data_IF_936314332323
#
_entry.id   IF_936314332323
#
_cell.length_a   1.000
_cell.length_b   1.000
_cell.length_c   1.000
_cell.angle_alpha   90.00
_cell.angle_beta   90.00
_cell.angle_gamma   90.00
#
_symmetry.space_group_name_H-M   'P 1'
#
loop_
_entity.id
_entity.type
_entity.pdbx_description
1 polymer ?
#
# COMPACT_ATOMS: atom_id res chain seq x y z
N UNK A 1 8.78 12.34 8.72
CA UNK A 1 7.89 11.11 9.06
C UNK A 1 7.65 10.19 8.14
N UNK A 2 7.50 10.17 6.80
CA UNK A 2 7.62 8.96 6.01
C UNK A 2 8.60 7.84 5.97
N UNK A 3 9.79 8.78 6.28
CA UNK A 3 11.40 7.86 6.32
C UNK A 3 11.79 6.78 7.74
N UNK A 4 11.36 7.71 8.96
CA UNK A 4 11.53 7.00 9.85
C UNK A 4 10.30 5.81 10.08
N UNK A 5 9.13 5.87 9.76
CA UNK A 5 7.89 5.40 10.09
C UNK A 5 8.49 3.90 9.04
N UNK A 6 8.95 4.01 7.32
CA UNK A 6 9.11 3.27 6.94
C UNK A 6 10.24 2.32 7.38
N UNK A 7 11.32 2.53 7.67
CA UNK A 7 12.73 2.32 8.52
C UNK A 7 12.26 1.59 9.73
N UNK A 8 11.27 2.04 10.83
CA UNK A 8 10.99 1.49 11.62
C UNK A 8 9.92 -0.01 11.65
N UNK A 9 9.11 0.51 10.51
CA UNK A 9 8.28 -1.09 9.60
C UNK A 9 9.84 -1.89 9.28
N UNK A 10 10.54 -1.97 8.53
CA UNK A 10 11.44 -2.78 8.45
C UNK A 10 11.90 -3.37 9.54
N UNK A 11 12.67 -2.59 10.46
CA UNK A 11 13.64 -3.42 11.45
C UNK A 11 12.05 -3.84 12.51
N UNK A 12 11.00 -3.67 12.33
CA UNK A 12 9.77 -4.80 13.21
C UNK A 12 9.61 -5.59 12.27
N UNK A 13 9.50 -5.67 10.68
CA UNK A 13 9.43 -7.07 10.02
C UNK A 13 10.50 -7.99 10.27
N UNK A 14 11.90 -7.53 10.41
CA UNK A 14 13.39 -8.39 10.83
C UNK A 14 13.17 -9.05 12.18
N UNK A 15 12.30 -8.16 13.32
CA UNK A 15 12.76 -8.18 13.95
C UNK A 15 11.65 -9.80 14.59
N UNK A 16 10.56 -9.54 14.13
CA UNK A 16 9.41 -10.18 14.24
C UNK A 16 9.00 -11.78 13.03
N UNK A 17 10.46 -11.48 12.26
CA UNK A 17 10.30 -12.64 11.25
C UNK A 17 9.56 -12.63 10.50
N UNK A 18 8.90 -11.74 9.85
CA UNK A 18 8.17 -11.59 8.91
C UNK A 18 8.01 -11.86 7.28
N UNK A 19 7.28 -12.02 6.54
CA UNK A 19 7.91 -12.56 5.60
C UNK A 19 8.58 -11.39 4.35
N UNK A 20 9.50 -11.89 3.34
CA UNK A 20 10.29 -10.67 2.58
C UNK A 20 9.39 -9.73 1.95
N UNK A 21 8.37 -10.24 1.67
CA UNK A 21 7.47 -8.94 0.78
C UNK A 21 7.08 -8.17 2.12
N UNK A 22 7.07 -7.88 2.93
CA UNK A 22 6.79 -6.80 4.03
C UNK A 22 8.28 -6.03 3.71
N UNK A 23 9.32 -6.28 4.06
CA UNK A 23 10.29 -5.13 4.48
C UNK A 23 10.43 -4.86 3.13
N UNK A 24 10.03 -5.17 1.51
CA UNK A 24 10.12 -4.84 0.52
C UNK A 24 9.07 -3.84 0.43
N UNK A 25 7.78 -4.21 0.54
CA UNK A 25 6.99 -3.16 0.51
C UNK A 25 7.36 -1.79 1.45
N UNK A 26 8.25 -1.78 2.87
CA UNK A 26 8.39 -0.30 3.40
C UNK A 26 9.69 0.07 2.86
N UNK A 27 10.36 -0.82 1.49
CA UNK A 27 11.68 0.40 0.94
C UNK A 27 10.77 0.73 0.05
N UNK A 28 9.57 0.65 -0.85
CA UNK A 28 9.27 1.01 -1.27
C UNK A 28 8.35 2.36 -1.14
N UNK A 29 7.93 2.40 0.15
CA UNK A 29 7.26 3.14 0.89
C UNK A 29 8.11 4.31 1.04
N UNK A 30 9.18 4.30 2.11
CA UNK A 30 10.56 5.04 1.95
C UNK A 30 11.02 5.85 0.52
N UNK A 31 11.08 4.89 -0.84
CA UNK A 31 11.38 5.68 -2.25
C UNK A 31 10.32 6.49 -2.19
N UNK A 32 8.52 6.74 -2.28
CA UNK A 32 7.58 7.63 -2.17
C UNK A 32 8.13 8.46 -1.36
N UNK A 33 8.48 8.29 -0.06
CA UNK A 33 8.59 9.19 0.83
C UNK A 33 9.94 10.55 0.59
N UNK A 34 10.84 9.48 -0.15
CA UNK A 34 11.66 10.65 -0.46
C UNK A 34 11.52 11.27 -1.71
N UNK A 35 10.53 10.54 -2.89
CA UNK A 35 10.10 11.50 -3.54
C UNK A 35 9.10 12.95 -3.55
N UNK A 36 8.59 12.29 -2.77
CA UNK A 36 7.78 13.96 -1.98
C UNK A 36 8.48 14.47 -1.64
N UNK A 37 9.84 14.42 -0.47
CA UNK A 37 10.53 15.30 0.44
C UNK A 37 10.96 15.68 -0.49
N UNK A 38 11.86 15.42 -1.51
CA UNK A 38 12.50 16.46 -2.68
C UNK A 38 11.81 17.26 -3.86
N UNK A 39 10.89 16.39 -3.55
CA UNK A 39 9.76 17.56 -4.72
C UNK A 39 9.65 18.77 -3.88
N UNK A 40 8.89 18.75 -2.39
CA UNK A 40 8.40 19.69 -1.38
C UNK A 40 9.80 20.68 -1.09
N UNK A 41 11.23 20.04 -1.41
CA UNK A 41 12.04 20.84 -1.10
C UNK A 41 12.77 22.07 -2.46
N UNK A 42 12.15 21.43 -3.68
CA UNK A 42 12.63 21.81 -4.76
C UNK A 42 11.55 22.08 -5.44
N UNK A 43 10.38 22.05 -5.93
CA UNK A 43 9.47 22.70 -6.40
C UNK A 43 9.59 22.72 -7.82
N UNK A 44 10.26 21.74 -8.26
CA UNK A 44 10.66 21.28 -9.86
C UNK A 44 9.70 20.19 -10.61
N UNK A 45 9.33 20.92 -11.84
CA UNK A 45 8.29 19.39 -12.11
C UNK A 45 8.85 18.07 -12.19
N UNK A 46 10.41 18.38 -12.59
CA UNK A 46 10.73 16.82 -12.71
C UNK A 46 11.31 16.15 -10.99
N UNK A 47 10.90 16.85 -10.20
CA UNK A 47 10.68 16.13 -8.69
C UNK A 47 9.33 15.83 -8.68
N UNK A 48 8.33 16.29 -9.25
CA UNK A 48 7.02 16.22 -8.92
C UNK A 48 6.61 15.01 -9.81
N UNK A 49 7.14 14.83 -11.15
CA UNK A 49 7.10 13.31 -11.75
C UNK A 49 7.49 12.46 -10.62
N UNK A 50 8.61 12.78 -10.25
CA UNK A 50 9.42 11.39 -9.48
C UNK A 50 8.55 11.11 -8.38
N UNK A 51 7.62 11.96 -7.81
CA UNK A 51 6.68 11.59 -6.47
C UNK A 51 6.03 10.73 -7.06
N UNK A 52 5.02 11.41 -8.13
CA UNK A 52 3.58 10.83 -8.35
C UNK A 52 3.80 9.68 -9.06
N UNK A 53 5.22 9.23 -9.61
CA UNK A 53 5.52 7.97 -10.02
C UNK A 53 5.83 6.82 -9.02
N UNK A 54 6.84 7.55 -8.46
CA UNK A 54 6.76 6.58 -7.43
C UNK A 54 5.89 5.59 -6.54
N UNK A 55 4.62 6.66 -6.45
CA UNK A 55 3.33 6.38 -6.03
C UNK A 55 2.80 5.09 -6.84
N UNK A 56 2.84 5.73 -7.57
CA UNK A 56 1.93 4.55 -8.96
C UNK A 56 2.61 3.51 -8.79
N UNK A 57 4.13 3.42 -9.08
CA UNK A 57 4.57 2.35 -9.39
C UNK A 57 4.53 1.55 -7.83
N UNK A 58 4.86 2.13 -7.03
CA UNK A 58 4.95 1.30 -5.13
C UNK A 58 3.30 0.84 -4.90
N UNK A 59 2.08 1.60 -5.57
CA UNK A 59 1.11 0.97 -5.37
C UNK A 59 0.84 -0.57 -6.21
N UNK A 60 1.71 -0.60 -7.63
CA UNK A 60 1.35 -1.80 -8.30
C UNK A 60 2.36 -2.37 -7.79
N UNK A 61 2.99 -2.00 -7.40
CA UNK A 61 3.92 -3.17 -6.75
C UNK A 61 3.29 -4.04 -5.40
N UNK A 62 2.87 -3.42 -4.95
CA UNK A 62 1.97 -4.12 -3.32
C UNK A 62 0.39 -4.17 -3.74
N UNK A 63 -0.14 -4.03 -5.05
CA UNK A 63 -1.04 -4.62 -5.35
C UNK A 63 -0.79 -6.06 -6.14
N UNK A 64 0.44 -6.24 -6.93
CA UNK A 64 1.12 -7.23 -7.01
C UNK A 64 1.08 -8.51 -6.18
N UNK A 65 2.02 -7.94 -5.30
CA UNK A 65 2.73 -8.66 -3.85
C UNK A 65 1.19 -9.36 -3.18
N UNK A 66 -0.05 -8.29 -3.02
CA UNK A 66 -0.88 -8.87 -2.49
C UNK A 66 -1.58 -10.24 -3.29
N UNK A 67 -2.14 -9.57 -4.89
CA UNK A 67 -3.05 -10.48 -5.20
C UNK A 67 -2.34 -11.99 -6.22
N UNK A 68 -0.98 -11.93 -6.00
CA UNK A 68 -0.48 -13.60 -6.60
C UNK A 68 -0.07 -14.24 -5.40
N UNK A 69 -0.59 -13.44 -4.18
CA UNK A 69 -0.14 -14.86 -2.81
C UNK A 69 -1.14 -15.77 -3.13
N UNK A 70 -0.52 -17.07 -2.51
CA UNK A 70 -1.44 -18.00 -3.31
C UNK A 70 -2.30 -18.72 -4.39
N UNK A 71 -1.93 -17.25 -5.50
CA UNK A 71 -2.67 -17.49 -6.95
C UNK A 71 -1.67 -18.43 -7.77
N UNK A 72 -2.56 -18.95 -8.96
CA UNK A 72 -1.59 -19.64 -10.19
C UNK A 72 -0.31 -18.52 -10.69
N UNK A 73 0.71 -19.44 -11.25
CA UNK A 73 1.81 -18.67 -11.95
C UNK A 73 0.80 -17.83 -13.27
N UNK A 74 -0.12 -18.03 -13.97
CA UNK A 74 -0.65 -17.49 -14.89
C UNK A 74 -1.57 -16.41 -14.28
N UNK A 75 -2.08 -16.69 -13.49
CA UNK A 75 -3.33 -15.66 -12.97
C UNK A 75 -1.79 -14.20 -12.52
N UNK A 76 -0.95 -14.64 -11.82
CA UNK A 76 0.17 -13.68 -11.34
C UNK A 76 0.88 -12.58 -12.73
N UNK A 77 1.22 -13.96 -13.54
CA UNK A 77 1.20 -13.21 -14.87
C UNK A 77 0.60 -12.42 -15.36
N UNK A 78 -0.40 -12.55 -16.30
CA UNK A 78 -1.29 -12.16 -16.21
C UNK A 78 -1.72 -10.61 -15.34
N UNK A 79 -1.71 -10.74 -14.47
CA UNK A 79 -1.61 -9.12 -13.33
C UNK A 79 -0.43 -8.51 -13.43
N UNK A 80 0.52 -9.16 -13.36
CA UNK A 80 1.66 -8.09 -13.50
C UNK A 80 2.08 -7.63 -14.69
N UNK A 81 1.49 -8.25 -16.15
CA UNK A 81 1.37 -7.41 -16.90
C UNK A 81 0.81 -6.61 -17.40
N UNK A 82 -0.79 -6.77 -16.59
CA UNK A 82 -1.84 -5.70 -16.68
C UNK A 82 -1.70 -4.16 -15.64
N UNK A 83 -0.77 -4.77 -14.50
CA UNK A 83 -0.55 -3.77 -13.85
C UNK A 83 1.08 -2.95 -14.41
N UNK A 84 1.06 -3.22 -15.09
CA UNK A 84 2.85 -2.68 -15.75
C UNK A 84 2.20 -2.07 -17.23
N UNK A 85 1.03 -2.69 -17.88
CA UNK A 85 0.56 -1.98 -19.29
C UNK A 85 -0.27 -0.87 -18.67
N UNK A 86 -1.13 -0.87 -17.63
CA UNK A 86 -1.51 0.18 -16.89
C UNK A 86 -0.30 1.49 -16.38
N UNK A 87 0.35 0.82 -15.79
CA UNK A 87 1.88 1.77 -15.27
C UNK A 87 2.28 2.54 -16.54
N UNK A 88 2.60 1.74 -17.72
CA UNK A 88 3.12 1.91 -18.93
C UNK A 88 2.32 3.14 -19.73
N UNK A 89 1.11 2.93 -19.67
CA UNK A 89 0.21 4.06 -20.14
C UNK A 89 -0.25 5.40 -20.22
N UNK A 90 -0.42 5.44 -18.38
CA UNK A 90 -0.61 6.32 -17.68
C UNK A 90 0.78 7.37 -17.80
N UNK A 91 2.17 6.56 -17.62
CA UNK A 91 3.93 7.47 -17.95
C UNK A 91 3.88 8.06 -19.56
N UNK A 92 2.87 7.23 -20.59
CA UNK A 92 3.02 7.47 -21.84
C UNK A 92 2.23 8.64 -22.37
N UNK A 93 0.77 8.80 -21.94
CA UNK A 93 -0.33 9.13 -22.05
C UNK A 93 -0.47 11.04 -21.42
N UNK A 94 0.86 11.99 -22.02
CA UNK A 94 1.31 13.16 -22.23
C UNK A 94 1.19 14.20 -23.44
N UNK A 95 -0.12 14.41 -23.17
CA UNK A 95 -1.18 15.30 -24.18
C UNK A 95 -0.31 16.82 -23.30
N UNK A 96 0.52 17.52 -24.11
CA UNK A 96 0.96 18.67 -23.49
C UNK A 96 0.04 19.82 -23.28
N UNK A 97 -1.24 19.82 -22.97
CA UNK A 97 -1.93 20.89 -22.34
C UNK A 97 -2.85 20.46 -21.21
N UNK A 98 -3.37 19.75 -21.07
CA UNK A 98 -4.94 19.51 -20.09
C UNK A 98 -4.16 18.35 -18.49
N UNK A 99 -3.37 18.10 -18.32
CA UNK A 99 -2.74 17.24 -17.33
C UNK A 99 -2.86 16.85 -15.79
N UNK A 100 -4.08 17.63 -15.37
CA UNK A 100 -4.76 17.38 -14.04
C UNK A 100 -5.83 15.81 -13.70
N UNK A 101 -6.45 15.85 -14.96
CA UNK A 101 -7.42 14.85 -15.09
C UNK A 101 -7.17 12.76 -15.71
N UNK A 102 -6.11 12.72 -15.72
CA UNK A 102 -5.36 11.69 -16.37
C UNK A 102 -5.17 10.74 -14.48
N UNK A 103 -4.79 11.87 -14.40
CA UNK A 103 -3.70 11.14 -12.79
C UNK A 103 -5.37 11.16 -12.01
N UNK A 104 -5.70 11.71 -11.98
CA UNK A 104 -7.11 11.67 -11.22
C UNK A 104 -8.29 10.54 -11.37
N UNK A 105 -8.15 10.40 -12.71
CA UNK A 105 -9.07 8.96 -13.15
C UNK A 105 -7.93 7.91 -12.92
N UNK A 106 -7.12 8.01 -12.91
CA UNK A 106 -5.81 6.88 -12.53
C UNK A 106 -6.51 6.53 -11.02
N UNK A 107 -6.03 7.40 -9.77
CA UNK A 107 -5.77 7.20 -8.64
C UNK A 107 -7.28 7.19 -8.32
N UNK A 108 -8.12 7.46 -8.06
CA UNK A 108 -9.87 7.12 -8.67
C UNK A 108 -9.26 5.74 -8.77
N UNK A 109 -9.39 5.02 -10.06
CA UNK A 109 -9.56 3.68 -10.62
C UNK A 109 -9.00 2.62 -9.94
N UNK A 110 -7.35 3.15 -9.19
CA UNK A 110 -6.46 2.44 -8.41
C UNK A 110 -7.49 2.27 -6.91
N UNK A 111 -8.09 3.43 -6.25
CA UNK A 111 -9.00 3.41 -4.91
C UNK A 111 -9.57 2.52 -4.86
N UNK A 112 -10.78 2.66 -6.22
CA UNK A 112 -11.69 1.95 -6.17
C UNK A 112 -11.17 0.38 -6.61
N UNK A 113 -10.35 -0.11 -7.04
CA UNK A 113 -9.76 -1.66 -7.29
C UNK A 113 -9.50 -1.52 -6.20
N UNK A 114 -8.71 -1.18 -5.51
CA UNK A 114 -8.37 -1.50 -3.79
C UNK A 114 -9.57 -1.72 -2.82
N UNK A 115 -10.58 -0.99 -2.89
CA UNK A 115 -11.45 -0.95 -1.86
C UNK A 115 -12.28 -1.96 -2.77
N UNK A 116 -12.66 -2.40 -4.14
CA UNK A 116 -13.31 -3.42 -4.14
C UNK A 116 -12.86 -4.98 -3.90
N UNK A 117 -10.93 -4.67 -3.94
CA UNK A 117 -10.36 -6.18 -3.55
C UNK A 117 -10.70 -5.96 -1.84
N UNK A 118 -10.81 -4.91 -0.90
CA UNK A 118 -10.62 -5.07 0.26
C UNK A 118 -12.27 -5.73 1.11
N UNK A 119 -13.54 -4.85 0.18
CA UNK A 119 -14.48 -5.55 0.66
C UNK A 119 -14.69 -7.17 -0.17
N UNK A 120 -14.42 -7.45 -1.25
CA UNK A 120 -14.28 -8.73 -1.99
C UNK A 120 -13.62 -9.64 -1.77
N UNK A 121 -12.45 -9.60 -1.52
CA UNK A 121 -11.36 -10.44 -1.15
C UNK A 121 -10.80 -10.66 0.42
N UNK A 122 -10.59 -9.44 1.46
CA UNK A 122 -10.27 -9.45 2.30
C UNK A 122 -11.22 -9.42 3.31
N UNK A 123 -12.43 -8.54 3.48
CA UNK A 123 -13.40 -8.71 4.14
C UNK A 123 -13.83 -10.17 4.62
N UNK A 124 -14.67 -10.98 3.18
CA UNK A 124 -14.66 -12.69 3.69
C UNK A 124 -13.56 -13.29 4.34
N UNK A 125 -12.27 -13.13 4.07
CA UNK A 125 -11.16 -14.05 4.50
C UNK A 125 -11.02 -13.77 6.17
N UNK A 126 -10.89 -12.37 6.32
CA UNK A 126 -10.71 -11.92 7.78
C UNK A 126 -12.22 -12.35 8.42
N UNK A 127 -13.10 -12.37 7.85
CA UNK A 127 -14.42 -13.18 8.73
C UNK A 127 -15.07 -14.32 9.36
N UNK A 128 -14.40 -15.22 7.76
CA UNK A 128 -13.67 -16.42 8.06
C UNK A 128 -12.56 -16.89 9.09
N UNK A 129 -11.71 -16.18 9.07
CA UNK A 129 -10.76 -16.30 10.49
C UNK A 129 -10.75 -15.75 11.32
N UNK A 130 -11.97 -14.89 11.53
CA UNK A 130 -12.81 -14.55 13.02
C UNK A 130 -13.68 -15.92 13.64
N UNK A 131 -14.29 -16.22 12.53
CA UNK A 131 -15.40 -17.70 13.03
C UNK A 131 -15.19 -18.64 13.20
N UNK A 132 -13.34 -19.12 12.73
CA UNK A 132 -12.54 -20.25 13.14
C UNK A 132 -11.69 -19.88 14.24
N UNK A 133 -11.94 -18.56 14.95
CA UNK A 133 -11.21 -17.93 15.79
C UNK A 133 -11.51 -18.90 17.47
N UNK A 134 -10.61 -19.13 18.37
CA UNK A 134 -10.71 -19.88 19.56
C UNK A 134 -10.79 -18.74 20.34
N UNK A 135 -12.12 -19.32 21.44
CA UNK A 135 -12.65 -18.24 22.41
C UNK A 135 -11.70 -17.59 23.85
N UNK A 136 -10.25 -18.65 23.52
CA UNK A 136 -8.87 -18.50 24.28
C UNK A 136 -8.20 -17.92 23.70
N UNK A 137 -7.97 -17.26 22.16
CA UNK A 137 -6.80 -16.65 21.48
C UNK A 137 -6.96 -15.38 22.16
N UNK A 138 -4.97 -14.88 22.48
CA UNK A 138 -4.46 -13.78 23.34
C UNK A 138 -4.36 -12.98 21.99
N UNK A 139 -4.78 -12.71 21.62
CA UNK A 139 -4.72 -11.64 20.06
C UNK A 139 -6.11 -11.20 20.43
N UNK A 140 -5.82 -9.91 19.96
CA UNK A 140 -7.31 -9.21 20.09
C UNK A 140 -8.50 -9.51 18.49
N UNK A 141 -9.58 -9.06 18.76
CA UNK A 141 -10.49 -9.52 17.89
C UNK A 141 -10.12 -8.68 16.71
N UNK A 142 -10.83 -9.18 15.62
CA UNK A 142 -10.58 -8.11 14.42
C UNK A 142 -11.47 -6.94 14.27
N UNK A 143 -12.68 -6.68 15.22
CA UNK A 143 -13.06 -5.68 15.46
C UNK A 143 -12.91 -4.52 16.43
N UNK A 144 -11.95 -5.17 17.32
CA UNK A 144 -11.28 -4.34 17.91
C UNK A 144 -10.40 -3.98 18.18
N UNK A 145 -9.38 -4.76 16.71
CA UNK A 145 -8.24 -4.36 16.28
C UNK A 145 -8.70 -3.11 15.48
N UNK A 146 -9.17 -3.11 14.39
CA UNK A 146 -9.88 -2.62 13.37
C UNK A 146 -10.22 -1.02 13.96
N UNK A 147 -11.27 -0.59 14.86
CA UNK A 147 -12.02 0.13 15.85
C UNK A 147 -9.87 0.79 16.40
N UNK A 148 -9.13 0.20 16.84
CA UNK A 148 -8.16 0.92 17.22
C UNK A 148 -7.40 1.54 16.58
N UNK A 149 -7.24 0.76 15.44
CA UNK A 149 -6.62 1.55 13.92
C UNK A 149 -7.59 2.49 13.68
N UNK A 150 -8.41 2.76 13.41
CA UNK A 150 -9.41 4.00 12.92
C UNK A 150 -9.29 5.12 14.47
N UNK A 151 -9.02 4.60 15.45
CA UNK A 151 -8.85 5.54 16.87
C UNK A 151 -7.53 6.38 16.83
N UNK A 152 -6.20 5.35 16.14
CA UNK A 152 -4.78 6.29 15.75
C UNK A 152 -4.77 6.93 14.56
N UNK A 153 -5.96 6.46 13.91
CA UNK A 153 -6.30 7.62 12.47
C UNK A 153 -6.52 8.56 12.92
N UNK A 154 -7.58 8.75 13.59
CA UNK A 154 -8.38 9.79 14.08
C UNK A 154 -7.17 10.68 14.92
N UNK A 155 -6.51 10.01 16.31
CA UNK A 155 -5.56 10.69 16.95
C UNK A 155 -4.83 11.10 16.71
N UNK A 156 -3.49 10.60 15.67
CA UNK A 156 -2.73 10.07 15.36
C UNK A 156 -1.05 10.05 16.10
N UNK A 157 -2.07 9.51 17.06
CA UNK A 157 -1.24 9.17 17.92
C UNK A 157 -1.08 7.05 17.90
N UNK A 158 0.49 6.90 17.36
CA UNK A 158 1.14 5.94 16.73
C UNK A 158 2.36 5.42 18.40
N UNK A 159 2.05 5.93 18.98
CA UNK A 159 3.10 5.75 20.09
C UNK A 159 2.24 4.96 21.86
N UNK A 160 1.31 4.85 21.60
CA UNK A 160 0.72 4.60 22.93
C UNK A 160 0.14 2.89 23.22
N UNK A 161 -0.35 2.40 22.32
CA UNK A 161 -0.57 1.16 22.63
C UNK A 161 0.06 -0.16 21.64
N UNK A 162 1.95 0.00 21.89
CA UNK A 162 2.93 -1.41 22.05
C UNK A 162 2.97 -1.82 23.37
N UNK A 163 2.25 -3.26 24.09
CA UNK A 163 2.76 -3.73 24.88
C UNK A 163 4.21 -3.85 24.89
N UNK A 164 4.83 -3.14 25.74
CA UNK A 164 6.60 -3.70 26.26
C UNK A 164 6.67 -5.16 26.62
#
# INVERSE_FOLDING_TARGET
MFLWLGVRGIRGCIKYGHPPIFPVTFVGYIIVGCGSTLFHATLKYPMQLVDELAMIYTTCFMAYATFTYARSSRFSFALGLGLIGLAYFITTDRPTNEDQDAYTILTATVVFSNMWIMERVLRPALKAREDKRPASSSVPSTRAFISQMWAMVATGEILAALPA
#
